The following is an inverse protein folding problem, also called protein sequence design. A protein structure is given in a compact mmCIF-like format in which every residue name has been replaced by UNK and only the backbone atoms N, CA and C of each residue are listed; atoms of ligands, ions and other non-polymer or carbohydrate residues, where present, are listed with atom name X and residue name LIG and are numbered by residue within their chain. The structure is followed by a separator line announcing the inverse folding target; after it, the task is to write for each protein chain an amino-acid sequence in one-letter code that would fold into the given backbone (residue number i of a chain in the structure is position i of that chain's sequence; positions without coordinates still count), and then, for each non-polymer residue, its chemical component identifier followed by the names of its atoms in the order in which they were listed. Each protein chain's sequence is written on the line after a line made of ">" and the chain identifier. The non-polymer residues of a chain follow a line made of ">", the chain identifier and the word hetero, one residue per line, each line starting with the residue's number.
data_IF_248711259021
#
_entry.id   IF_248711259021
#
_cell.length_a   1.000
_cell.length_b   1.000
_cell.length_c   1.000
_cell.angle_alpha   90.00
_cell.angle_beta   90.00
_cell.angle_gamma   90.00
#
_symmetry.space_group_name_H-M   'P 1'
#
loop_
_entity.id
_entity.type
_entity.pdbx_description
1 polymer ?
#
# COMPACT_ATOMS: atom_id res chain seq x y z
N UNK A 1 -44.04 18.49 49.66
CA UNK A 1 -42.68 17.91 48.96
C UNK A 1 -43.03 17.21 47.85
N UNK A 2 -42.15 18.28 47.33
CA UNK A 2 -42.42 17.54 45.32
C UNK A 2 -41.01 17.22 44.93
N UNK A 3 -40.55 15.80 44.60
CA UNK A 3 -39.42 15.37 43.79
C UNK A 3 -39.26 15.84 42.77
N UNK A 4 -38.03 16.62 42.63
CA UNK A 4 -37.76 16.64 41.37
C UNK A 4 -36.96 15.23 40.60
N UNK A 5 -37.37 15.20 39.63
CA UNK A 5 -37.25 14.00 38.58
C UNK A 5 -35.98 15.00 37.68
N UNK A 6 -34.66 15.00 38.19
CA UNK A 6 -33.64 15.35 37.72
C UNK A 6 -33.40 14.13 36.04
N UNK A 7 -33.53 14.24 34.97
CA UNK A 7 -33.31 13.93 33.92
C UNK A 7 -31.83 13.63 33.26
N UNK A 8 -30.97 13.06 34.00
CA UNK A 8 -29.33 12.93 33.39
C UNK A 8 -29.31 12.35 31.95
N UNK A 9 -29.43 13.26 31.30
CA UNK A 9 -29.10 12.96 29.95
C UNK A 9 -27.39 12.84 29.69
N UNK A 10 -27.03 11.02 29.94
CA UNK A 10 -25.87 10.85 29.61
C UNK A 10 -25.66 10.84 28.23
N UNK A 11 -25.01 12.00 27.70
CA UNK A 11 -24.55 11.94 26.03
C UNK A 11 -23.18 11.33 26.05
N UNK A 12 -23.31 10.07 25.33
CA UNK A 12 -21.83 9.43 24.92
C UNK A 12 -20.82 10.49 24.25
N UNK A 13 -20.42 10.97 24.37
CA UNK A 13 -19.38 11.78 23.99
C UNK A 13 -18.67 10.52 23.21
N UNK A 14 -19.51 10.77 21.95
CA UNK A 14 -18.00 9.83 20.28
C UNK A 14 -17.08 10.68 20.29
N UNK A 15 -15.80 9.93 21.72
CA UNK A 15 -14.71 10.36 21.01
C UNK A 15 -14.02 9.80 19.87
N UNK A 16 -14.50 10.87 19.03
CA UNK A 16 -13.41 10.36 17.82
C UNK A 16 -12.15 9.63 17.83
N UNK A 17 -11.80 8.57 18.21
CA UNK A 17 -10.63 7.87 18.04
C UNK A 17 -10.01 8.11 16.62
N UNK A 18 -8.73 9.12 16.71
CA UNK A 18 -8.43 9.89 15.43
C UNK A 18 -7.08 8.15 15.29
N UNK A 19 -8.13 7.16 14.82
CA UNK A 19 -6.99 6.09 14.59
C UNK A 19 -5.84 6.52 13.82
N UNK A 20 -5.03 7.15 13.54
CA UNK A 20 -3.81 7.74 12.84
C UNK A 20 -3.04 6.82 12.63
N UNK A 21 -3.36 6.11 10.95
CA UNK A 21 -2.37 5.19 10.73
C UNK A 21 -1.79 5.92 9.95
N UNK A 22 -0.38 5.41 9.35
CA UNK A 22 0.15 5.70 8.15
C UNK A 22 -1.28 5.13 7.18
N UNK A 23 -2.11 6.30 6.67
CA UNK A 23 -3.22 5.73 5.84
C UNK A 23 -3.08 5.84 4.41
N UNK A 24 -2.10 6.90 4.03
CA UNK A 24 -1.72 7.67 2.75
C UNK A 24 -0.83 7.22 2.12
N UNK A 25 -0.66 6.22 1.06
CA UNK A 25 0.46 6.25 0.54
C UNK A 25 0.98 7.12 0.10
N UNK A 26 2.16 7.27 -0.05
CA UNK A 26 2.98 8.53 -0.51
C UNK A 26 4.42 8.04 -0.82
N UNK A 27 5.48 9.15 -1.14
CA UNK A 27 6.11 8.85 -1.66
C UNK A 27 7.03 10.01 -1.28
N UNK A 28 8.67 9.77 -0.33
CA UNK A 28 9.26 10.67 -0.20
C UNK A 28 10.61 10.53 -0.73
N UNK A 29 11.61 11.31 -1.54
CA UNK A 29 12.12 11.07 -2.33
C UNK A 29 12.39 10.30 -3.60
N UNK A 30 12.71 8.79 -2.92
CA UNK A 30 12.80 7.81 -4.08
C UNK A 30 12.13 6.79 -3.24
N UNK A 31 11.90 6.95 -1.88
CA UNK A 31 11.11 5.52 -1.30
C UNK A 31 9.75 5.94 -1.41
N UNK A 32 9.31 4.77 -1.20
CA UNK A 32 7.00 5.09 -1.26
C UNK A 32 6.87 4.23 -0.22
N UNK A 33 5.93 4.89 0.14
CA UNK A 33 4.86 3.78 1.38
C UNK A 33 3.69 3.46 0.38
N UNK A 34 3.81 1.93 0.02
CA UNK A 34 2.63 1.39 -0.78
C UNK A 34 1.78 0.61 0.35
N UNK A 35 0.66 -0.10 -0.18
CA UNK A 35 -0.46 -0.81 0.69
C UNK A 35 0.25 -2.44 -0.06
N UNK A 36 -0.18 -3.42 0.29
CA UNK A 36 -0.13 -4.31 0.37
C UNK A 36 -1.72 -5.10 -0.09
N UNK A 37 -1.81 -5.91 -0.73
CA UNK A 37 -3.46 -6.43 -0.66
C UNK A 37 -4.03 -7.09 0.36
N UNK A 38 -3.01 -6.90 1.72
CA UNK A 38 -3.42 -7.57 3.22
C UNK A 38 -3.79 -5.68 3.78
N UNK A 39 -3.76 -4.77 2.95
CA UNK A 39 -4.17 -3.66 3.36
C UNK A 39 -2.86 -2.92 4.53
N UNK A 40 -1.67 -3.84 4.56
CA UNK A 40 -0.88 -3.23 5.16
C UNK A 40 0.47 -2.48 4.82
N UNK A 41 0.64 -1.31 4.98
CA UNK A 41 1.44 -0.51 4.75
C UNK A 41 3.14 -0.57 4.28
N UNK A 42 4.12 -0.76 3.75
CA UNK A 42 5.00 -1.66 3.12
C UNK A 42 5.78 -0.02 2.31
N UNK A 43 7.28 -0.43 2.55
CA UNK A 43 8.02 0.44 2.02
C UNK A 43 8.87 0.05 0.85
N UNK A 44 8.49 0.58 -0.26
CA UNK A 44 9.45 0.05 -1.33
C UNK A 44 10.58 1.24 -1.37
N UNK A 45 11.68 0.58 -0.83
CA UNK A 45 12.83 1.72 -0.71
C UNK A 45 12.77 1.69 -2.32
N UNK A 46 14.05 2.86 -2.83
CA UNK A 46 15.20 3.11 -3.45
C UNK A 46 16.59 3.21 -3.52
N UNK A 47 17.54 2.99 -4.23
CA UNK A 47 18.65 3.78 -4.58
C UNK A 47 18.75 4.73 -4.22
N UNK A 48 19.20 5.86 -3.05
CA UNK A 48 19.09 7.01 -3.02
C UNK A 48 20.96 7.28 -3.07
N UNK A 49 21.75 6.57 -3.78
CA UNK A 49 23.04 6.71 -3.82
C UNK A 49 23.40 5.55 -2.39
N UNK A 50 25.06 5.82 -2.02
CA UNK A 50 25.64 4.94 -1.37
C UNK A 50 25.67 5.19 0.17
N UNK A 51 24.84 4.30 1.02
CA UNK A 51 24.68 4.67 1.94
C UNK A 51 25.67 5.63 2.56
N UNK A 52 25.44 6.91 3.05
CA UNK A 52 26.23 7.79 3.56
C UNK A 52 26.46 7.42 5.21
N UNK A 53 28.27 7.27 5.52
CA UNK A 53 28.33 6.58 7.05
C UNK A 53 27.41 7.19 7.98
N UNK A 54 26.49 6.51 8.85
CA UNK A 54 25.75 7.03 9.67
C UNK A 54 26.87 7.15 10.63
N UNK A 55 27.08 8.73 10.85
CA UNK A 55 27.72 9.34 12.10
C UNK A 55 26.79 9.37 13.31
N UNK A 56 25.73 9.04 12.65
CA UNK A 56 24.93 9.32 14.05
C UNK A 56 24.51 7.62 15.00
N UNK A 57 25.17 7.71 16.18
CA UNK A 57 25.16 7.05 16.99
C UNK A 57 23.68 6.24 17.39
N UNK A 58 22.53 7.28 17.78
CA UNK A 58 21.30 6.55 18.48
C UNK A 58 21.04 5.94 16.61
N UNK A 59 20.66 6.54 15.57
CA UNK A 59 20.30 6.31 14.33
C UNK A 59 20.80 4.77 14.13
N UNK A 60 22.30 4.31 13.62
CA UNK A 60 23.28 3.24 13.67
C UNK A 60 22.81 2.35 14.62
N UNK A 61 22.64 2.56 15.87
CA UNK A 61 21.86 1.53 17.17
C UNK A 61 20.63 1.22 16.49
N UNK A 62 19.76 1.90 16.22
CA UNK A 62 18.70 1.82 15.82
C UNK A 62 18.61 1.02 14.70
N UNK A 63 19.30 1.39 13.43
CA UNK A 63 19.14 -0.16 12.62
C UNK A 63 19.59 -1.36 13.05
N UNK A 64 20.63 -1.27 13.85
CA UNK A 64 20.51 -2.56 14.29
C UNK A 64 19.79 -3.36 14.69
N UNK A 65 19.12 -2.66 15.43
CA UNK A 65 17.82 -3.15 16.66
C UNK A 65 16.72 -3.43 15.38
N UNK A 66 16.75 -2.95 14.78
CA UNK A 66 15.51 -3.01 13.81
C UNK A 66 15.82 -4.00 12.56
N UNK A 67 17.13 -4.40 12.31
CA UNK A 67 17.63 -5.36 11.34
C UNK A 67 17.24 -6.64 12.14
N UNK A 68 17.75 -6.73 13.58
CA UNK A 68 17.67 -7.63 14.42
C UNK A 68 16.76 -8.11 15.14
N UNK A 69 15.15 -7.33 15.15
CA UNK A 69 13.66 -7.35 15.64
C UNK A 69 13.56 -8.84 15.45
N UNK A 70 13.27 -9.30 16.35
CA UNK A 70 12.33 -10.32 16.58
C UNK A 70 10.96 -10.09 16.68
N UNK A 71 10.41 -8.85 16.64
CA UNK A 71 8.88 -8.77 15.89
C UNK A 71 8.77 -9.04 14.63
N UNK A 72 9.51 -8.31 13.93
CA UNK A 72 9.63 -8.53 12.67
C UNK A 72 8.44 -7.57 11.95
N UNK A 73 8.49 -6.35 12.53
CA UNK A 73 7.62 -5.04 11.68
C UNK A 73 8.47 -4.34 10.85
N UNK A 74 7.90 -4.27 9.51
CA UNK A 74 8.66 -3.31 8.54
C UNK A 74 8.61 -1.90 8.84
N UNK A 75 8.01 -1.72 9.50
CA UNK A 75 8.00 -0.28 9.99
C UNK A 75 7.62 -0.17 11.24
N UNK A 76 8.29 0.49 12.21
CA UNK A 76 8.22 0.58 13.43
C UNK A 76 8.63 1.98 13.89
N UNK A 77 8.23 2.36 15.30
CA UNK A 77 8.57 3.58 15.80
C UNK A 77 9.44 2.66 17.34
N UNK A 78 10.39 3.74 17.45
CA UNK A 78 11.68 3.65 18.44
C UNK A 78 11.70 4.85 19.28
N UNK A 79 11.47 4.83 20.78
CA UNK A 79 12.41 5.46 21.58
C UNK A 79 14.12 5.35 20.94
N UNK A 80 15.04 6.96 21.49
CA UNK A 80 16.33 6.61 21.58
C UNK A 80 16.96 5.06 22.11
N UNK A 81 16.64 4.51 22.82
CA UNK A 81 16.96 3.28 23.32
C UNK A 81 17.35 2.05 22.53
N UNK A 82 15.98 2.01 21.93
CA UNK A 82 16.10 1.41 20.88
C UNK A 82 14.67 0.60 21.23
N UNK A 83 13.98 0.75 21.97
CA UNK A 83 12.42 -0.42 22.79
C UNK A 83 11.53 0.91 21.48
N UNK A 84 10.45 -0.68 20.69
CA UNK A 84 9.53 -0.04 19.89
C UNK A 84 8.70 0.41 20.93
N UNK A 85 7.82 1.37 20.49
CA UNK A 85 7.13 2.10 20.72
C UNK A 85 5.62 1.60 20.30
N UNK A 86 5.58 1.25 18.69
CA UNK A 86 4.62 1.05 18.17
C UNK A 86 4.81 0.68 16.80
N UNK A 87 3.94 0.20 16.40
CA UNK A 87 4.16 -0.37 14.76
C UNK A 87 3.59 0.94 14.07
N UNK A 88 3.52 0.91 12.17
CA UNK A 88 3.12 2.13 11.68
C UNK A 88 2.04 2.87 12.00
N UNK A 89 0.79 1.51 12.18
CA UNK A 89 -0.37 2.60 12.67
C UNK A 89 -0.49 3.49 14.00
N UNK A 90 0.66 3.50 14.40
CA UNK A 90 0.55 4.47 15.58
C UNK A 90 0.39 5.81 15.04
N UNK A 91 -0.33 6.73 16.28
CA UNK A 91 -0.75 8.37 15.81
C UNK A 91 0.98 8.73 16.65
N UNK A 92 1.36 9.55 15.67
CA UNK A 92 2.68 10.16 16.27
C UNK A 92 1.97 11.56 16.89
N UNK A 93 2.43 11.46 18.39
CA UNK A 93 1.51 12.71 18.88
C UNK A 93 2.27 14.10 18.70
N UNK A 94 1.71 14.91 18.51
CA UNK A 94 2.21 16.45 17.82
C UNK A 94 1.49 17.83 19.47
N UNK A 95 2.54 18.11 20.00
CA UNK A 95 3.59 18.41 19.72
C UNK A 95 4.41 16.25 20.38
N UNK A 96 5.72 16.18 20.16
CA UNK A 96 6.04 14.99 20.21
C UNK A 96 6.70 15.05 22.06
N UNK A 97 6.66 14.73 22.78
CA UNK A 97 6.94 14.65 24.24
C UNK A 97 9.00 14.10 24.14
N UNK A 98 8.60 13.77 23.74
CA UNK A 98 9.91 13.26 23.55
C UNK A 98 10.91 12.97 22.04
N UNK A 99 11.78 12.98 21.97
CA UNK A 99 12.35 12.18 20.38
C UNK A 99 11.70 11.00 19.90
N UNK A 100 11.28 11.26 19.10
CA UNK A 100 10.66 9.36 18.39
C UNK A 100 11.40 9.40 16.86
N UNK A 101 11.63 8.08 16.86
CA UNK A 101 12.46 7.41 15.54
C UNK A 101 11.60 6.59 14.95
N UNK A 102 11.63 6.35 13.49
CA UNK A 102 10.93 5.96 12.64
C UNK A 102 11.91 4.81 11.83
N UNK A 103 12.02 3.53 12.36
CA UNK A 103 12.86 2.81 11.29
C UNK A 103 11.63 1.71 10.46
N UNK A 104 12.27 1.86 9.31
CA UNK A 104 11.91 1.19 7.91
C UNK A 104 12.58 0.20 7.02
N UNK A 105 12.08 -1.07 6.73
CA UNK A 105 12.81 -1.56 5.81
C UNK A 105 12.02 -2.10 4.97
N UNK A 106 12.10 -2.50 3.63
CA UNK A 106 12.05 -2.72 2.64
C UNK A 106 12.63 -3.54 1.23
N UNK A 107 11.93 -4.20 0.23
CA UNK A 107 12.31 -4.44 -1.09
C UNK A 107 12.65 -3.11 -1.72
N UNK A 108 13.49 -3.60 -2.43
CA UNK A 108 13.89 -2.32 -3.66
C UNK A 108 13.64 -1.84 -4.57
N UNK A 109 13.15 -1.15 -5.42
CA UNK A 109 12.36 -0.96 -6.61
C UNK A 109 13.23 -1.02 -7.46
N UNK A 110 14.50 -0.83 -7.35
CA UNK A 110 15.10 -0.51 -8.46
C UNK A 110 16.17 -1.53 -9.11
N UNK A 111 15.80 -2.34 -7.81
CA UNK A 111 17.15 -4.38 -8.11
C UNK A 111 16.50 -5.05 -7.51
N UNK A 112 15.77 -6.18 -8.06
CA UNK A 112 15.87 -7.52 -7.67
C UNK A 112 16.27 -7.92 -6.42
N UNK A 113 15.66 -8.63 -5.50
CA UNK A 113 16.02 -9.19 -4.20
C UNK A 113 17.41 -8.60 -3.55
N UNK A 114 17.65 -7.21 -3.56
CA UNK A 114 17.92 -5.95 -2.65
C UNK A 114 17.10 -5.45 -1.83
N UNK A 115 17.74 -4.93 -0.75
CA UNK A 115 16.69 -5.10 0.40
C UNK A 115 17.48 -3.26 1.04
N UNK A 116 16.63 -2.89 1.20
CA UNK A 116 17.29 -1.59 2.36
C UNK A 116 16.44 -1.08 3.66
N UNK A 117 17.03 -0.66 4.54
CA UNK A 117 16.58 -0.32 5.82
C UNK A 117 17.41 1.06 6.24
N UNK A 118 15.91 1.72 6.69
CA UNK A 118 16.53 3.28 6.89
C UNK A 118 16.04 3.31 8.41
N UNK A 119 16.36 4.39 9.25
CA UNK A 119 16.02 4.59 10.15
C UNK A 119 16.30 6.29 10.14
N UNK A 120 15.13 7.24 10.69
CA UNK A 120 15.41 8.83 11.01
C UNK A 120 14.36 9.31 11.96
N UNK A 121 14.20 10.34 12.35
CA UNK A 121 13.50 11.12 13.09
C UNK A 121 12.31 10.97 12.59
N UNK A 122 11.40 11.01 13.49
CA UNK A 122 9.92 10.71 12.98
C UNK A 122 9.43 12.67 13.85
N UNK A 123 9.22 13.38 13.02
CA UNK A 123 8.60 14.99 13.35
C UNK A 123 6.95 15.09 13.21
N UNK A 124 6.60 14.63 13.07
CA UNK A 124 4.56 14.28 13.08
C UNK A 124 4.38 12.95 12.16
N UNK A 125 2.97 12.89 12.79
CA UNK A 125 1.90 11.66 11.82
C UNK A 125 2.18 12.03 10.45
N UNK A 126 2.19 10.52 9.28
CA UNK A 126 2.24 10.81 8.21
C UNK A 126 3.75 11.69 7.51
N UNK A 127 4.71 11.43 8.05
CA UNK A 127 5.87 12.36 7.91
C UNK A 127 6.72 11.68 7.07
N UNK A 128 5.68 11.97 5.43
CA UNK A 128 6.04 11.12 4.39
C UNK A 128 6.29 12.88 3.61
N UNK A 129 5.84 13.58 3.64
CA UNK A 129 5.68 14.61 2.91
C UNK A 129 6.30 15.69 2.59
N UNK A 130 7.50 15.66 3.82
CA UNK A 130 8.34 16.95 4.05
C UNK A 130 9.86 16.38 4.14
N UNK A 131 10.43 15.71 3.01
CA UNK A 131 11.90 15.10 2.37
C UNK A 131 12.84 16.02 3.37
N UNK A 132 13.01 17.13 2.86
CA UNK A 132 13.76 18.01 3.00
C UNK A 132 13.78 18.39 4.96
N UNK A 133 12.64 18.32 5.86
CA UNK A 133 13.04 18.37 6.85
C UNK A 133 13.80 17.68 7.94
N UNK A 134 14.39 16.08 7.28
CA UNK A 134 15.45 14.83 7.38
C UNK A 134 16.49 15.60 7.17
N UNK A 135 17.00 16.12 8.21
CA UNK A 135 18.66 16.39 8.11
C UNK A 135 19.57 15.09 8.66
N UNK A 136 18.92 14.18 9.67
CA UNK A 136 19.09 13.23 10.01
C UNK A 136 18.61 11.87 9.36
N UNK A 137 19.02 11.25 8.53
CA UNK A 137 18.71 9.81 7.80
C UNK A 137 20.00 8.91 7.87
N UNK A 138 19.66 7.51 8.59
CA UNK A 138 20.87 6.89 8.49
C UNK A 138 20.17 5.66 7.36
N UNK A 139 20.46 5.16 6.40
CA UNK A 139 20.53 3.88 5.47
C UNK A 139 21.29 2.90 5.36
N UNK A 140 21.18 0.99 5.54
CA UNK A 140 21.95 0.56 5.32
C UNK A 140 21.47 -0.66 4.14
N UNK A 141 21.95 -1.40 2.98
CA UNK A 141 21.40 -1.96 1.82
C UNK A 141 21.38 -3.66 2.60
N UNK A 142 20.42 -3.25 3.58
CA UNK A 142 19.72 -4.84 4.58
C UNK A 142 18.40 -4.92 4.60
N UNK A 143 18.31 -6.46 4.74
CA UNK A 143 16.63 -6.44 5.48
C UNK A 143 17.11 -6.99 6.54
N UNK A 144 15.40 -7.03 7.38
CA UNK A 144 15.31 -7.42 8.81
C UNK A 144 15.68 -8.80 8.26
N UNK A 145 16.44 -9.80 9.68
CA UNK A 145 16.01 -11.28 9.68
C UNK A 145 14.83 -11.94 9.66
N UNK A 146 13.54 -11.35 10.19
CA UNK A 146 12.19 -11.92 10.08
C UNK A 146 11.33 -10.52 9.81
N UNK A 147 10.50 -10.71 8.89
CA UNK A 147 8.84 -9.82 8.78
C UNK A 147 7.94 -10.64 9.08
N UNK A 148 6.78 -10.11 9.53
CA UNK A 148 6.04 -10.76 10.03
C UNK A 148 4.43 -9.99 9.50
N UNK A 149 4.59 -8.59 9.13
CA UNK A 149 3.33 -7.57 8.77
C UNK A 149 3.19 -7.97 7.41
N UNK A 150 4.13 -8.84 6.12
CA UNK A 150 3.71 -9.36 5.02
C UNK A 150 4.47 -8.49 4.01
N UNK A 151 5.29 -7.36 4.32
CA UNK A 151 5.65 -6.39 3.23
C UNK A 151 6.64 -6.74 2.26
N UNK A 152 7.59 -7.83 2.84
CA UNK A 152 8.50 -8.66 1.73
C UNK A 152 8.70 -9.91 2.86
N UNK A 153 9.31 -10.72 2.27
CA UNK A 153 10.31 -12.17 2.00
C UNK A 153 11.52 -12.31 2.31
N UNK A 154 12.05 -11.90 3.40
CA UNK A 154 13.71 -11.67 3.67
C UNK A 154 13.83 -13.34 3.02
N UNK A 155 13.52 -14.22 2.76
CA UNK A 155 14.44 -15.72 2.32
C UNK A 155 13.09 -15.70 1.04
N UNK A 156 12.95 -14.83 0.06
CA UNK A 156 12.42 -15.06 -1.08
C UNK A 156 12.72 -16.38 -1.74
N UNK A 157 11.79 -17.80 -1.58
CA UNK A 157 12.41 -18.94 -2.27
C UNK A 157 12.36 -18.48 -3.77
N UNK A 158 13.19 -18.24 -4.63
CA UNK A 158 12.59 -18.15 -5.99
C UNK A 158 12.05 -18.52 -6.11
N UNK A 159 10.65 -18.03 -6.63
CA UNK A 159 9.05 -18.89 -6.89
C UNK A 159 9.38 -20.21 -7.95
N UNK A 160 9.30 -21.00 -7.70
CA UNK A 160 9.46 -22.11 -8.88
C UNK A 160 8.12 -22.20 -9.80
N UNK A 161 6.80 -21.35 -8.82
CA UNK A 161 5.92 -21.39 -9.27
C UNK A 161 5.69 -20.56 -10.98
N UNK A 162 6.02 -20.98 -11.91
CA UNK A 162 6.09 -20.44 -13.18
C UNK A 162 4.93 -19.34 -13.24
N UNK A 163 3.65 -19.03 -13.19
CA UNK A 163 2.83 -18.36 -12.19
C UNK A 163 3.62 -16.90 -11.81
N UNK A 164 3.85 -16.95 -10.85
CA UNK A 164 4.97 -16.24 -10.04
C UNK A 164 6.15 -15.07 -10.72
N UNK A 165 5.87 -15.25 -12.19
CA UNK A 165 6.73 -14.26 -13.02
C UNK A 165 5.98 -12.83 -13.74
N UNK A 166 5.78 -11.76 -13.30
CA UNK A 166 4.75 -11.16 -13.84
C UNK A 166 4.64 -11.08 -15.74
N UNK A 167 5.53 -11.49 -16.16
CA UNK A 167 5.48 -11.43 -17.73
C UNK A 167 5.07 -12.83 -18.28
N UNK A 168 5.05 -13.61 -17.77
CA UNK A 168 4.03 -14.81 -17.70
C UNK A 168 2.44 -14.87 -17.59
N UNK A 169 2.28 -13.85 -16.12
CA UNK A 169 1.05 -13.59 -15.91
C UNK A 169 -0.10 -12.61 -17.00
N UNK A 170 1.15 -11.50 -17.23
CA UNK A 170 0.82 -10.20 -18.38
C UNK A 170 0.08 -11.25 -19.70
N UNK A 171 1.53 -11.92 -20.29
CA UNK A 171 1.45 -13.10 -21.39
C UNK A 171 -0.37 -13.59 -21.73
N UNK A 172 -0.26 -14.28 -20.22
CA UNK A 172 -1.47 -15.66 -20.05
C UNK A 172 -2.60 -14.61 -20.44
N UNK A 173 -2.50 -13.49 -19.81
CA UNK A 173 -3.78 -12.22 -20.02
C UNK A 173 -4.15 -11.50 -20.89
N UNK A 174 -2.63 -11.20 -21.60
CA UNK A 174 -3.16 -11.04 -23.22
C UNK A 174 -3.56 -12.05 -24.20
N UNK A 175 -2.80 -13.36 -24.02
CA UNK A 175 -3.34 -14.54 -24.99
C UNK A 175 -5.11 -14.27 -24.74
N UNK A 176 -5.44 -14.93 -23.42
CA UNK A 176 -7.23 -14.44 -23.11
C UNK A 176 -7.83 -13.87 -23.90
N UNK A 177 -7.59 -12.64 -23.49
CA UNK A 177 -8.01 -11.74 -24.27
C UNK A 177 -7.99 -11.81 -25.75
N UNK A 178 -7.17 -11.75 -26.41
CA UNK A 178 -7.04 -12.06 -27.65
C UNK A 178 -8.07 -13.20 -28.16
N UNK A 179 -8.30 -14.27 -27.28
CA UNK A 179 -9.22 -15.64 -27.62
C UNK A 179 -10.54 -15.22 -27.32
N UNK A 180 -10.89 -14.22 -26.45
CA UNK A 180 -12.17 -13.88 -26.54
C UNK A 180 -12.61 -13.17 -27.38
N UNK A 181 -11.59 -11.88 -27.87
CA UNK A 181 -12.12 -11.04 -28.98
C UNK A 181 -12.00 -11.93 -30.93
N UNK A 182 -11.52 -12.78 -30.53
CA UNK A 182 -11.33 -13.88 -31.40
C UNK A 182 -12.63 -14.63 -31.47
N UNK A 183 -13.38 -15.27 -30.86
CA UNK A 183 -14.47 -15.75 -30.39
C UNK A 183 -15.61 -15.04 -30.36
N UNK A 184 -15.60 -13.59 -29.82
CA UNK A 184 -16.59 -12.82 -30.38
C UNK A 184 -16.91 -12.27 -31.92
N UNK A 185 -15.62 -12.25 -32.51
CA UNK A 185 -15.24 -11.84 -33.94
C UNK A 185 -15.92 -12.98 -34.86
N UNK A 186 -15.32 -14.13 -34.63
CA UNK A 186 -16.28 -15.53 -35.31
C UNK A 186 -17.73 -15.53 -35.11
N UNK A 187 -18.21 -14.97 -33.45
CA UNK A 187 -20.02 -15.26 -33.60
C UNK A 187 -20.13 -14.61 -34.15
N UNK A 188 -19.99 -13.05 -34.22
CA UNK A 188 -20.31 -11.87 -35.21
C UNK A 188 -20.06 -12.10 -36.74
N UNK A 189 -18.97 -12.41 -37.03
CA UNK A 189 -19.18 -13.03 -38.36
C UNK A 189 -19.81 -13.69 -38.96
N UNK A 190 -20.54 -15.02 -38.53
CA UNK A 190 -21.42 -15.84 -38.93
C UNK A 190 -22.87 -14.75 -39.37
N UNK A 191 -23.06 -14.62 -40.42
CA UNK A 191 -23.53 -13.47 -41.53
C UNK A 191 -25.36 -14.20 -40.82
N UNK A 192 -25.71 -12.59 -40.44
CA UNK A 192 -27.41 -12.51 -39.96
C UNK A 192 -28.02 -12.53 -41.04
N UNK A 193 -28.37 -14.09 -42.10
CA UNK A 193 -29.10 -14.03 -43.22
C UNK A 193 -30.05 -14.29 -42.74
N UNK A 194 -30.81 -13.90 -41.49
CA UNK A 194 -31.63 -13.59 -40.99
C UNK A 194 -32.14 -12.76 -39.80
N UNK A 195 -32.27 -11.27 -40.26
CA UNK A 195 -31.96 -10.19 -40.34
C UNK A 195 -32.23 -9.81 -38.26
N UNK A 196 -31.34 -9.26 -37.87
CA UNK A 196 -31.71 -8.40 -36.97
C UNK A 196 -32.77 -8.25 -35.87
N UNK A 197 -33.42 -8.94 -35.51
CA UNK A 197 -34.89 -8.26 -34.49
C UNK A 197 -33.91 -7.76 -33.29
N UNK A 198 -33.98 -6.92 -33.01
CA UNK A 198 -33.62 -6.67 -31.70
C UNK A 198 -34.78 -5.98 -30.87
N UNK A 199 -35.46 -7.57 -30.17
CA UNK A 199 -36.22 -7.33 -29.38
C UNK A 199 -35.83 -6.36 -27.68
N UNK A 200 -36.20 -5.10 -27.94
CA UNK A 200 -36.17 -4.39 -26.90
C UNK A 200 -37.67 -4.82 -25.56
N UNK A 201 -37.57 -6.14 -25.15
CA UNK A 201 -38.67 -5.64 -23.70
C UNK A 201 -38.64 -5.10 -23.07
N UNK A 202 -39.17 -3.76 -23.16
CA UNK A 202 -39.11 -2.45 -22.13
C UNK A 202 -40.32 -2.94 -21.19
N UNK A 203 -40.69 -2.95 -20.33
CA UNK A 203 -42.15 -3.26 -19.54
C UNK A 203 -42.96 -2.25 -20.17
N UNK A 204 -42.71 -1.00 -20.17
CA UNK A 204 -43.41 -0.24 -21.10
C UNK A 204 -43.79 0.14 -22.56
N UNK A 205 -43.85 -0.96 -23.12
CA UNK A 205 -44.05 -0.67 -24.74
C UNK A 205 -43.51 -0.84 -25.70
N UNK A 206 -44.13 -1.33 -26.90
CA UNK A 206 -43.41 -2.00 -28.14
C UNK A 206 -43.38 -0.46 -29.02
N UNK A 207 -42.35 -0.46 -29.58
CA UNK A 207 -42.52 0.63 -31.08
C UNK A 207 -41.20 0.52 -31.81
N UNK A 208 -41.97 -0.37 -32.76
CA UNK A 208 -41.10 -0.59 -33.95
C UNK A 208 -40.23 0.43 -34.98
N UNK A 209 -38.94 0.83 -34.68
CA UNK A 209 -38.46 1.41 -35.24
C UNK A 209 -37.87 0.93 -36.55
N UNK A 210 -38.74 0.88 -37.51
CA UNK A 210 -38.25 0.62 -39.04
C UNK A 210 -37.26 1.68 -39.71
N UNK A 211 -36.29 1.57 -40.28
CA UNK A 211 -35.70 2.50 -40.96
C UNK A 211 -36.17 1.53 -42.84
N UNK A 212 -37.03 2.51 -43.30
CA UNK A 212 -37.33 2.04 -45.32
C UNK A 212 -36.46 3.10 -45.83
N UNK A 213 -35.32 1.91 -46.58
CA UNK A 213 -34.08 2.30 -47.08
C UNK A 213 -35.02 3.19 -48.27
N UNK A 214 -34.33 4.41 -48.84
CA UNK A 214 -35.09 5.67 -50.22
C UNK A 214 -34.49 4.86 -50.79
N UNK A 215 -34.87 4.77 -51.61
CA UNK A 215 -34.33 4.12 -53.34
C UNK A 215 -33.93 5.39 -54.01
N UNK A 216 -32.89 5.91 -54.14
CA UNK A 216 -32.39 6.56 -55.56
C UNK A 216 -31.46 5.98 -56.14
#
# INVERSE_FOLDING_TARGET
>A
MPTSLAAVLLTPGIASIALARFTTPGCWQRNCLVQNDAGALCVQAAYNGAPTTCNDKVLSRLLDVHVHSKIGLSIAYYDERGHILAPAIWPVPAPLPFPVYVCMSGRRSDANDHYRTLCRTALHDDDVYNASAYDRVCAVERPQGFVSDGCYSVNAVPSTNPLDNPALVHAVFVLGAIVTIGTLATYFRKSLKHGWRFFVTSRYGRRFLGVTRRED
#
